data_IF_579528122731
#
_entry.id   IF_579528122731
#
_cell.length_a   1.000
_cell.length_b   1.000
_cell.length_c   1.000
_cell.angle_alpha   90.00
_cell.angle_beta   90.00
_cell.angle_gamma   90.00
#
_symmetry.space_group_name_H-M   'P 1'
#
loop_
_entity.id
_entity.type
_entity.pdbx_description
1 polymer ?
#
# COMPACT_ATOMS: atom_id res chain seq x y z
N UNK A 1 27.51 10.09 -4.66
CA UNK A 1 28.91 9.64 -3.91
C UNK A 1 28.21 8.61 -2.90
N UNK A 2 28.59 7.18 -2.70
CA UNK A 2 27.97 6.52 -1.72
C UNK A 2 28.54 4.94 -1.95
N UNK A 3 30.12 4.58 -2.07
CA UNK A 3 30.35 3.24 -2.30
C UNK A 3 30.27 2.35 -0.86
N UNK A 4 29.63 1.82 -0.44
CA UNK A 4 29.25 0.73 0.51
C UNK A 4 28.65 -0.39 -0.27
N UNK A 5 29.67 -1.31 -1.15
CA UNK A 5 29.70 -2.57 -0.37
C UNK A 5 31.21 -3.42 -0.79
N UNK A 6 31.83 -2.78 0.31
CA UNK A 6 33.30 -3.31 0.13
C UNK A 6 33.61 -4.70 -0.03
N UNK A 7 34.52 -5.26 -1.08
CA UNK A 7 34.86 -6.52 -1.78
C UNK A 7 36.10 -6.40 -0.55
N UNK A 8 35.77 -7.83 0.05
CA UNK A 8 37.20 -8.49 1.26
C UNK A 8 37.64 -9.17 0.07
N UNK A 9 38.99 -8.86 -0.94
CA UNK A 9 40.00 -9.56 -0.93
C UNK A 9 40.87 -9.85 0.23
N UNK A 10 41.31 -11.23 0.34
CA UNK A 10 42.98 -11.74 1.14
C UNK A 10 43.75 -11.43 -0.03
N UNK A 11 44.93 -10.63 1.25
CA UNK A 11 46.02 -11.57 0.55
C UNK A 11 47.03 -11.13 1.78
N UNK A 12 47.74 -11.22 2.34
CA UNK A 12 49.11 -10.70 3.05
C UNK A 12 49.96 -9.94 2.41
N UNK A 13 50.98 -9.07 2.79
CA UNK A 13 52.19 -8.77 3.04
C UNK A 13 52.61 -7.61 3.74
N UNK A 14 53.69 -7.22 4.40
CA UNK A 14 54.57 -6.14 5.09
C UNK A 14 54.74 -4.84 3.61
N UNK A 15 54.48 -3.53 4.07
CA UNK A 15 56.00 -2.42 4.24
C UNK A 15 55.54 -1.57 4.85
N UNK A 16 56.52 -1.03 5.39
CA UNK A 16 56.38 0.16 6.15
C UNK A 16 56.42 1.63 5.37
N UNK A 17 55.82 2.52 5.89
CA UNK A 17 56.86 4.06 5.73
C UNK A 17 56.09 5.05 5.55
N UNK A 18 55.93 6.72 6.21
CA UNK A 18 56.13 7.32 6.50
C UNK A 18 54.93 8.42 6.32
N UNK A 19 54.85 8.86 7.53
CA UNK A 19 54.18 10.40 7.64
C UNK A 19 54.59 11.05 6.70
N UNK A 20 53.05 12.18 6.60
CA UNK A 20 53.00 13.62 5.86
C UNK A 20 52.06 14.17 6.45
N UNK A 21 52.25 15.01 7.01
CA UNK A 21 51.17 16.12 7.78
C UNK A 21 51.47 17.26 6.52
N UNK A 22 50.23 17.47 6.15
CA UNK A 22 50.16 19.10 5.13
C UNK A 22 48.98 19.51 5.69
N UNK A 23 49.02 20.78 6.51
CA UNK A 23 48.11 21.99 6.85
C UNK A 23 48.03 22.96 5.19
N UNK A 24 46.39 23.11 5.10
CA UNK A 24 46.05 23.89 4.56
C UNK A 24 44.97 24.93 4.66
N UNK A 25 45.35 25.42 5.67
CA UNK A 25 44.38 26.74 6.24
C UNK A 25 44.16 27.36 4.68
N UNK A 26 42.74 27.95 4.19
CA UNK A 26 42.80 29.11 3.46
C UNK A 26 41.41 29.78 3.62
N UNK A 27 41.31 30.70 4.55
CA UNK A 27 39.51 31.36 4.78
C UNK A 27 39.57 31.79 3.46
N UNK A 28 37.94 32.65 3.01
CA UNK A 28 37.41 33.55 3.06
C UNK A 28 36.57 33.81 1.75
N UNK A 29 35.29 33.65 1.45
CA UNK A 29 34.35 34.48 0.70
C UNK A 29 32.65 34.45 0.99
N UNK A 30 32.56 35.73 2.27
CA UNK A 30 31.58 36.37 2.40
C UNK A 30 30.89 36.98 0.93
N UNK A 31 29.89 36.67 0.70
CA UNK A 31 28.88 38.02 -0.67
C UNK A 31 27.68 37.89 -0.02
N UNK A 32 26.90 38.44 1.31
CA UNK A 32 25.55 38.37 1.51
C UNK A 32 24.79 38.86 0.89
N UNK A 33 23.63 38.76 0.47
CA UNK A 33 21.47 39.69 0.58
C UNK A 33 21.86 38.63 -0.79
N UNK A 34 20.08 37.90 -0.53
CA UNK A 34 19.05 38.34 -0.59
C UNK A 34 17.91 37.76 0.34
N UNK A 35 17.30 38.36 1.23
CA UNK A 35 15.93 38.03 1.91
C UNK A 35 15.00 37.76 1.05
N UNK A 36 14.54 36.68 0.59
CA UNK A 36 13.22 36.03 0.26
C UNK A 36 12.57 35.60 1.65
N UNK A 37 11.54 36.14 1.91
CA UNK A 37 10.89 35.49 2.94
C UNK A 37 10.30 34.12 2.87
N UNK A 38 10.24 33.21 3.35
CA UNK A 38 10.04 31.83 3.23
C UNK A 38 9.28 31.95 4.49
N UNK A 39 7.68 32.18 4.33
CA UNK A 39 7.40 31.91 5.69
C UNK A 39 7.32 30.51 5.90
N UNK A 40 7.72 30.32 7.55
CA UNK A 40 7.80 28.69 7.90
C UNK A 40 6.39 28.20 8.07
N UNK A 41 5.98 27.65 6.87
CA UNK A 41 5.07 26.25 6.86
C UNK A 41 5.74 25.49 7.94
N UNK A 42 4.62 25.49 9.22
CA UNK A 42 5.21 24.05 10.33
C UNK A 42 4.67 23.24 8.70
N UNK A 43 4.63 22.79 8.24
CA UNK A 43 4.91 21.26 7.95
C UNK A 43 5.13 20.45 9.42
N UNK A 44 3.99 19.52 9.47
CA UNK A 44 4.21 18.69 10.34
C UNK A 44 4.90 17.77 10.40
N UNK A 45 5.58 17.62 11.56
CA UNK A 45 6.81 17.08 11.59
C UNK A 45 6.75 15.13 11.45
N UNK A 46 5.82 14.82 10.48
CA UNK A 46 5.26 13.90 10.10
C UNK A 46 5.43 13.37 8.57
N UNK A 47 5.92 12.45 8.59
CA UNK A 47 6.22 11.32 7.25
C UNK A 47 5.03 11.79 6.16
N UNK A 48 4.98 11.77 4.99
CA UNK A 48 4.14 11.57 4.03
C UNK A 48 3.97 10.28 4.16
N UNK A 49 2.14 10.08 4.05
CA UNK A 49 1.51 8.59 4.02
C UNK A 49 2.34 7.77 2.53
N UNK A 50 2.67 8.87 1.43
CA UNK A 50 3.90 7.85 0.21
C UNK A 50 4.77 7.71 0.61
N UNK A 51 5.45 8.50 1.49
CA UNK A 51 7.07 8.34 2.20
C UNK A 51 7.33 6.60 3.27
N UNK A 52 5.62 6.89 3.49
CA UNK A 52 5.93 6.05 4.94
C UNK A 52 5.70 4.48 4.30
N UNK A 53 4.78 4.76 2.89
CA UNK A 53 4.47 3.24 1.77
C UNK A 53 5.81 3.13 1.71
N UNK A 54 7.07 3.86 1.38
CA UNK A 54 8.10 3.54 0.45
C UNK A 54 8.94 3.12 1.29
N UNK A 55 8.96 2.43 2.75
CA UNK A 55 9.86 2.68 3.74
C UNK A 55 9.27 1.18 4.09
N UNK A 56 7.83 0.93 4.33
CA UNK A 56 7.33 -0.12 4.67
C UNK A 56 7.81 -0.73 3.57
N UNK A 57 7.48 -0.71 2.18
CA UNK A 57 7.82 -1.34 0.97
C UNK A 57 9.05 -2.21 1.50
N UNK A 58 10.63 -1.11 1.32
CA UNK A 58 11.60 -1.30 1.67
C UNK A 58 12.12 -2.03 2.74
N UNK A 59 11.66 -1.99 3.74
CA UNK A 59 11.59 -2.48 5.41
C UNK A 59 11.08 -4.09 4.80
N UNK A 60 10.34 -4.72 4.29
CA UNK A 60 9.87 -5.99 3.88
C UNK A 60 10.72 -6.42 3.15
N UNK A 61 10.95 -5.79 1.90
CA UNK A 61 11.99 -6.42 1.16
C UNK A 61 13.43 -7.19 2.14
N UNK A 62 13.88 -6.09 2.56
CA UNK A 62 15.34 -5.98 3.26
C UNK A 62 15.03 -7.45 4.38
N UNK A 63 13.81 -7.22 5.17
CA UNK A 63 13.86 -8.11 5.96
C UNK A 63 13.83 -9.81 5.34
N UNK A 64 13.04 -9.90 3.91
CA UNK A 64 13.97 -11.46 3.23
C UNK A 64 15.12 -11.44 2.24
N UNK A 65 15.76 -10.56 1.97
CA UNK A 65 17.21 -9.73 1.55
C UNK A 65 18.28 -10.93 2.07
N UNK A 66 18.05 -12.04 2.13
CA UNK A 66 19.50 -13.03 2.44
C UNK A 66 20.67 -13.11 1.65
N UNK A 67 21.76 -13.36 1.90
CA UNK A 67 22.66 -13.43 0.73
C UNK A 67 23.11 -15.08 0.63
N UNK A 68 21.96 -15.90 1.43
CA UNK A 68 22.36 -17.13 1.75
C UNK A 68 21.14 -18.01 1.05
N UNK A 69 21.05 -19.12 0.19
CA UNK A 69 19.84 -19.93 -0.37
C UNK A 69 19.44 -21.11 0.40
N UNK A 70 18.71 -21.51 0.44
CA UNK A 70 18.13 -22.78 1.33
C UNK A 70 18.73 -24.04 0.19
N UNK A 71 19.01 -24.84 0.88
CA UNK A 71 19.27 -25.93 -0.09
C UNK A 71 18.15 -26.58 -1.20
N UNK A 72 18.59 -26.68 -2.32
CA UNK A 72 17.69 -26.73 -3.70
C UNK A 72 17.26 -25.62 -3.79
N UNK A 73 17.34 -23.95 -2.93
CA UNK A 73 16.57 -22.85 -3.70
C UNK A 73 17.43 -22.61 -5.17
N UNK A 74 17.50 -21.75 -5.96
CA UNK A 74 17.75 -21.03 -7.41
C UNK A 74 18.08 -19.38 -6.96
N UNK A 75 18.99 -19.16 -7.33
CA UNK A 75 19.41 -17.27 -7.85
C UNK A 75 17.94 -17.37 -8.88
N UNK A 76 17.07 -15.98 -9.07
CA UNK A 76 16.34 -15.13 -9.67
C UNK A 76 17.19 -14.47 -10.12
N UNK A 77 17.01 -14.03 -11.98
CA UNK A 77 17.82 -13.15 -12.47
C UNK A 77 16.84 -11.85 -12.37
N UNK A 78 17.21 -10.79 -12.11
CA UNK A 78 16.68 -9.75 -12.41
C UNK A 78 17.31 -8.77 -13.21
N UNK A 79 16.56 -7.79 -14.10
CA UNK A 79 17.25 -6.62 -14.91
C UNK A 79 17.26 -5.77 -14.25
N UNK A 80 18.59 -4.78 -13.98
CA UNK A 80 19.02 -3.82 -12.79
C UNK A 80 18.63 -2.82 -12.98
N UNK A 81 18.44 -2.64 -14.42
CA UNK A 81 17.20 -1.12 -14.69
C UNK A 81 16.09 -1.16 -14.01
N UNK A 82 15.32 -2.20 -13.68
CA UNK A 82 13.85 -2.48 -13.31
C UNK A 82 14.65 -2.15 -11.49
N UNK A 83 15.41 -2.95 -11.00
CA UNK A 83 15.81 -2.31 -10.14
C UNK A 83 16.56 -1.31 -9.31
N UNK A 84 17.32 -0.52 -10.20
CA UNK A 84 17.27 0.79 -10.39
C UNK A 84 16.39 2.02 -9.99
N UNK A 85 15.38 1.51 -10.92
CA UNK A 85 14.01 2.34 -10.75
C UNK A 85 13.58 2.28 -9.30
N UNK A 86 13.52 1.16 -8.91
CA UNK A 86 12.88 0.43 -7.34
C UNK A 86 13.27 1.64 -6.30
N UNK A 87 15.23 0.87 -6.32
CA UNK A 87 15.71 1.76 -5.65
C UNK A 87 15.59 3.01 -5.77
N UNK A 88 15.69 3.96 -6.72
CA UNK A 88 15.64 5.08 -6.78
C UNK A 88 14.27 5.46 -5.92
N UNK A 89 13.26 5.00 -6.39
CA UNK A 89 12.09 5.19 -5.63
C UNK A 89 11.69 5.13 -4.27
N UNK A 90 12.33 3.51 -3.28
CA UNK A 90 11.77 3.28 -2.22
C UNK A 90 13.21 4.38 -1.47
N UNK A 91 14.41 5.24 -2.01
CA UNK A 91 14.87 6.01 -1.37
C UNK A 91 14.91 7.52 -1.47
N UNK A 92 13.73 8.03 -2.81
CA UNK A 92 13.38 9.08 -2.47
C UNK A 92 12.78 9.64 -1.61
N UNK A 93 12.95 11.09 -1.43
CA UNK A 93 12.21 12.05 -0.36
C UNK A 93 10.67 12.36 -1.29
N UNK A 94 9.86 12.97 -0.51
CA UNK A 94 8.82 13.62 -1.71
C UNK A 94 9.02 14.99 -1.91
N UNK A 95 9.55 15.13 -2.66
CA UNK A 95 9.62 16.47 -4.06
C UNK A 95 8.51 16.89 -4.50
N UNK A 96 7.55 17.67 -4.35
CA UNK A 96 6.58 18.17 -5.25
C UNK A 96 7.20 18.56 -6.57
N UNK A 97 8.14 19.10 -6.64
CA UNK A 97 9.16 19.39 -7.63
C UNK A 97 9.39 18.36 -8.98
N UNK A 98 9.53 17.36 -8.00
CA UNK A 98 10.18 16.02 -9.08
C UNK A 98 8.98 14.70 -8.44
N UNK A 99 8.27 14.45 -8.33
CA UNK A 99 7.17 13.45 -8.27
C UNK A 99 7.71 12.06 -8.55
N UNK A 100 8.22 11.40 -7.63
CA UNK A 100 8.83 10.15 -7.32
C UNK A 100 8.05 9.08 -8.25
N UNK A 101 8.44 8.67 -9.13
CA UNK A 101 7.63 7.00 -9.98
C UNK A 101 8.11 5.88 -9.53
N UNK A 102 6.66 5.49 -8.82
CA UNK A 102 6.41 3.83 -8.83
C UNK A 102 7.04 2.91 -9.88
N UNK A 103 7.63 2.10 -9.64
CA UNK A 103 8.70 1.34 -11.03
C UNK A 103 7.16 0.06 -11.44
N UNK A 104 7.18 0.11 -12.28
CA UNK A 104 6.07 -0.63 -13.25
C UNK A 104 6.06 -2.08 -12.66
N UNK A 105 5.72 -2.55 -13.47
CA UNK A 105 5.58 -4.23 -13.46
C UNK A 105 6.90 -4.99 -13.85
N UNK A 106 7.34 -5.71 -13.10
CA UNK A 106 8.57 -6.73 -12.81
C UNK A 106 8.68 -7.15 -14.50
N UNK A 107 10.02 -6.70 -14.82
CA UNK A 107 10.21 -7.01 -16.57
C UNK A 107 11.71 -7.40 -16.45
N UNK A 108 11.74 -8.44 -17.52
CA UNK A 108 13.37 -8.77 -18.24
C UNK A 108 13.59 -8.63 -19.26
N UNK A 109 12.69 -8.10 -19.92
CA UNK A 109 12.74 -7.47 -21.41
C UNK A 109 14.02 -6.77 -22.12
N UNK A 110 14.94 -6.01 -20.98
CA UNK A 110 16.16 -5.47 -21.30
C UNK A 110 17.33 -6.97 -21.61
N UNK A 111 17.00 -8.28 -21.29
CA UNK A 111 17.77 -9.38 -21.02
C UNK A 111 17.70 -9.77 -21.81
N UNK A 112 16.72 -10.06 -22.93
CA UNK A 112 16.65 -10.71 -24.12
C UNK A 112 16.41 -10.05 -25.33
N UNK A 113 17.11 -10.25 -26.88
CA UNK A 113 16.91 -10.05 -27.97
C UNK A 113 15.38 -9.85 -28.57
N UNK A 114 14.90 -9.05 -29.09
CA UNK A 114 13.91 -8.87 -29.63
C UNK A 114 13.13 -9.59 -30.35
N UNK A 115 14.44 -10.15 -31.24
CA UNK A 115 14.12 -10.75 -32.80
C UNK A 115 15.03 -12.50 -32.54
N UNK A 116 15.65 -12.20 -31.85
CA UNK A 116 16.01 -14.20 -31.70
C UNK A 116 15.24 -14.69 -30.07
N UNK A 117 14.21 -13.64 -29.31
CA UNK A 117 14.09 -14.48 -28.73
C UNK A 117 14.62 -15.14 -27.34
N UNK A 118 15.71 -14.46 -27.67
CA UNK A 118 16.68 -15.78 -27.06
C UNK A 118 17.47 -14.13 -25.96
N UNK A 119 18.62 -14.85 -24.77
CA UNK A 119 19.33 -13.86 -23.99
C UNK A 119 20.33 -13.33 -25.00
N UNK A 120 20.81 -12.02 -24.25
CA UNK A 120 21.61 -11.06 -25.45
C UNK A 120 22.88 -11.94 -24.83
N UNK A 121 23.69 -11.49 -25.45
CA UNK A 121 25.39 -12.37 -24.72
C UNK A 121 26.00 -11.28 -24.80
N UNK A 122 27.09 -11.31 -23.50
CA UNK A 122 27.98 -10.31 -23.01
C UNK A 122 27.45 -9.70 -21.70
N UNK A 123 26.16 -10.43 -21.38
CA UNK A 123 25.50 -9.90 -20.07
C UNK A 123 26.19 -10.19 -19.09
N UNK A 124 26.69 -9.21 -18.06
CA UNK A 124 27.77 -8.91 -17.18
C UNK A 124 26.70 -9.09 -15.78
N UNK A 125 26.73 -9.98 -14.81
CA UNK A 125 26.12 -9.94 -13.51
C UNK A 125 26.71 -8.75 -12.78
N UNK A 126 25.92 -8.06 -12.08
CA UNK A 126 25.49 -6.84 -11.13
C UNK A 126 25.72 -5.55 -12.35
N UNK A 127 26.19 -5.63 -13.68
CA UNK A 127 25.80 -4.08 -14.28
C UNK A 127 24.37 -4.74 -15.10
N UNK A 128 24.52 -5.96 -15.51
CA UNK A 128 23.23 -6.02 -16.44
C UNK A 128 22.07 -6.62 -15.74
N UNK A 129 22.13 -7.65 -14.76
CA UNK A 129 21.01 -8.18 -13.89
C UNK A 129 21.98 -8.44 -12.43
N UNK A 130 20.75 -8.59 -11.89
CA UNK A 130 21.03 -9.02 -10.23
C UNK A 130 20.24 -10.84 -10.14
N UNK A 131 20.85 -11.06 -9.42
CA UNK A 131 20.26 -12.72 -8.72
C UNK A 131 19.62 -12.10 -6.87
N UNK A 132 18.66 -12.36 -6.83
CA UNK A 132 17.46 -12.40 -6.23
C UNK A 132 17.48 -13.84 -5.44
N UNK A 133 17.32 -14.12 -4.03
CA UNK A 133 16.77 -14.92 -3.56
C UNK A 133 14.72 -15.23 -4.37
N UNK A 134 14.33 -16.70 -3.64
CA UNK A 134 13.23 -16.83 -4.25
C UNK A 134 12.29 -15.83 -3.80
N UNK A 135 12.24 -15.48 -2.36
CA UNK A 135 11.31 -14.62 -1.39
C UNK A 135 10.90 -13.43 -1.73
N UNK A 136 12.46 -12.50 -2.24
CA UNK A 136 11.99 -11.29 -2.85
C UNK A 136 11.96 -11.23 -4.01
N UNK A 137 12.25 -12.12 -4.96
CA UNK A 137 11.50 -12.63 -6.34
C UNK A 137 10.00 -12.07 -6.27
N UNK A 138 9.57 -13.02 -5.62
CA UNK A 138 7.97 -13.22 -5.01
C UNK A 138 7.30 -11.97 -4.84
N UNK A 139 8.27 -11.51 -3.18
CA UNK A 139 7.74 -10.17 -3.08
C UNK A 139 7.37 -9.21 -3.65
N UNK A 140 8.43 -8.86 -4.73
CA UNK A 140 8.86 -7.95 -5.93
C UNK A 140 7.35 -8.40 -6.96
N UNK A 141 7.24 -9.90 -7.85
CA UNK A 141 5.98 -10.44 -7.94
C UNK A 141 4.66 -9.54 -7.50
N UNK A 142 4.82 -9.97 -6.65
CA UNK A 142 3.27 -9.42 -5.93
C UNK A 142 3.24 -7.82 -5.48
N UNK A 143 3.93 -7.02 -5.09
CA UNK A 143 3.91 -5.86 -5.16
C UNK A 143 3.87 -4.65 -6.50
N UNK A 144 4.35 -5.34 -7.15
CA UNK A 144 4.42 -4.79 -8.51
C UNK A 144 3.81 -5.25 -9.61
N UNK A 145 3.66 -6.67 -9.43
CA UNK A 145 3.20 -7.48 -10.89
C UNK A 145 4.43 -7.66 -11.52
N UNK A 146 3.86 -8.51 -12.65
CA UNK A 146 5.13 -9.45 -13.45
C UNK A 146 4.29 -9.15 -14.71
N UNK A 147 4.90 -8.04 -15.79
CA UNK A 147 4.34 -7.99 -17.33
C UNK A 147 4.13 -9.38 -17.95
N UNK A 148 4.30 -10.09 -16.94
CA UNK A 148 4.08 -11.51 -17.92
C UNK A 148 5.52 -11.90 -17.95
N UNK A 149 6.24 -11.57 -17.84
CA UNK A 149 7.88 -11.45 -17.53
C UNK A 149 7.57 -13.29 -16.67
N UNK A 150 8.50 -13.83 -17.44
CA UNK A 150 8.83 -15.25 -16.87
C UNK A 150 10.28 -15.51 -16.36
N UNK A 151 9.89 -15.82 -14.85
CA UNK A 151 11.28 -16.13 -14.17
C UNK A 151 12.34 -16.66 -14.56
N UNK A 152 13.59 -16.11 -14.20
CA UNK A 152 15.34 -16.48 -15.17
C UNK A 152 16.01 -17.35 -13.94
N UNK A 153 15.85 -18.39 -13.95
CA UNK A 153 16.26 -19.19 -12.43
C UNK A 153 17.55 -19.73 -12.90
N UNK A 154 18.11 -19.61 -12.00
CA UNK A 154 19.67 -20.60 -12.18
C UNK A 154 20.38 -20.84 -10.58
N UNK A 155 20.76 -21.76 -10.99
CA UNK A 155 21.88 -22.80 -9.66
C UNK A 155 22.81 -21.91 -9.47
N UNK A 156 23.69 -20.79 -10.36
CA UNK A 156 24.37 -20.00 -9.88
C UNK A 156 24.34 -18.57 -9.89
N UNK A 157 24.80 -17.41 -9.65
CA UNK A 157 24.66 -15.94 -10.30
C UNK A 157 24.83 -15.56 -11.68
N UNK A 158 25.77 -17.13 -12.38
CA UNK A 158 25.90 -17.02 -14.12
C UNK A 158 24.15 -17.00 -14.86
N UNK A 159 23.81 -16.44 -16.02
CA UNK A 159 22.54 -16.30 -16.16
C UNK A 159 23.17 -17.25 -18.06
N UNK A 160 24.03 -17.39 -17.99
CA UNK A 160 24.53 -18.55 -19.35
C UNK A 160 24.88 -19.63 -18.50
N UNK A 161 24.41 -19.86 -17.04
CA UNK A 161 24.39 -21.49 -16.10
C UNK A 161 23.49 -22.16 -17.00
N UNK A 162 23.41 -23.62 -16.58
CA UNK A 162 22.21 -24.20 -17.04
C UNK A 162 20.99 -23.97 -16.42
N UNK A 163 19.92 -23.99 -16.95
CA UNK A 163 18.71 -23.63 -16.49
C UNK A 163 18.03 -24.15 -15.91
N UNK A 164 17.29 -23.73 -14.62
CA UNK A 164 16.59 -24.44 -13.94
C UNK A 164 14.90 -25.07 -14.36
N UNK A 165 14.72 -26.34 -14.38
CA UNK A 165 13.50 -26.75 -15.20
C UNK A 165 12.29 -25.81 -14.38
N UNK A 166 11.39 -25.97 -15.18
CA UNK A 166 10.20 -24.87 -15.27
C UNK A 166 9.47 -25.38 -14.01
N UNK A 167 9.23 -26.58 -13.48
CA UNK A 167 8.55 -28.06 -12.94
C UNK A 167 8.89 -27.64 -11.34
N UNK A 168 10.77 -27.63 -11.30
CA UNK A 168 10.96 -26.98 -10.27
C UNK A 168 11.19 -25.31 -9.54
N UNK A 169 11.28 -24.81 -10.98
CA UNK A 169 11.29 -23.36 -10.52
C UNK A 169 9.80 -23.08 -9.89
N UNK A 170 8.39 -23.64 -10.52
CA UNK A 170 6.99 -23.24 -9.58
C UNK A 170 7.47 -24.15 -7.89
N UNK A 171 7.89 -25.28 -8.10
CA UNK A 171 8.19 -25.85 -6.62
C UNK A 171 8.54 -24.77 -5.87
N UNK A 172 9.98 -24.55 -6.22
CA UNK A 172 10.77 -23.49 -5.55
C UNK A 172 9.55 -22.19 -5.07
N UNK A 173 9.01 -21.71 -6.39
CA UNK A 173 8.21 -20.48 -5.41
C UNK A 173 6.95 -20.72 -5.27
N UNK A 174 6.33 -21.48 -5.28
CA UNK A 174 4.95 -22.19 -4.59
C UNK A 174 4.72 -21.49 -2.69
N UNK A 175 5.58 -21.97 -1.95
CA UNK A 175 5.89 -21.38 -0.78
C UNK A 175 6.30 -19.82 -0.75
N UNK A 176 7.29 -19.31 -1.60
CA UNK A 176 7.34 -17.86 -1.34
C UNK A 176 6.06 -16.95 -2.55
N UNK A 177 5.80 -17.46 -3.30
CA UNK A 177 4.06 -16.48 -3.46
C UNK A 177 3.11 -16.81 -2.37
N UNK A 178 2.95 -17.39 -1.82
CA UNK A 178 2.21 -17.59 -0.70
C UNK A 178 2.21 -17.07 -0.06
N UNK A 179 3.77 -16.88 0.99
CA UNK A 179 3.91 -15.82 1.80
C UNK A 179 3.90 -14.61 1.35
N UNK A 180 4.31 -14.49 0.11
CA UNK A 180 4.60 -12.63 -0.19
C UNK A 180 3.01 -12.59 -0.45
N UNK A 181 2.26 -13.00 -0.97
CA UNK A 181 0.73 -12.41 -1.31
C UNK A 181 0.49 -12.55 0.38
N UNK A 182 0.30 -12.98 1.68
CA UNK A 182 -0.02 -12.51 3.13
C UNK A 182 0.52 -11.75 3.40
N UNK A 183 1.78 -11.19 2.66
CA UNK A 183 2.69 -10.04 3.57
C UNK A 183 2.10 -8.76 3.01
N UNK A 184 1.85 -8.71 1.64
CA UNK A 184 1.86 -7.53 0.72
C UNK A 184 0.05 -7.30 1.24
N UNK A 185 -0.77 -8.43 1.31
CA UNK A 185 -2.08 -7.80 2.43
C UNK A 185 -2.33 -7.48 3.15
N UNK A 186 -0.97 -7.85 4.57
CA UNK A 186 -1.05 -7.10 5.81
C UNK A 186 -0.84 -5.38 5.29
N UNK A 187 0.40 -5.58 4.41
CA UNK A 187 1.16 -4.54 4.09
C UNK A 187 -0.09 -3.31 3.81
N UNK A 188 -1.14 -3.79 2.76
CA UNK A 188 -2.27 -3.18 2.01
C UNK A 188 -2.99 -2.59 3.15
N UNK A 189 -3.68 -3.35 4.35
CA UNK A 189 -4.65 -3.23 5.16
C UNK A 189 -3.94 -2.20 5.82
N UNK A 190 -2.78 -2.21 6.45
CA UNK A 190 -2.17 -1.29 7.15
C UNK A 190 -2.32 0.20 6.60
N UNK A 191 -2.31 0.11 5.42
CA UNK A 191 -2.24 1.69 4.52
C UNK A 191 -3.78 2.25 4.64
N UNK A 192 -4.46 0.95 4.15
CA UNK A 192 -6.21 1.07 4.50
C UNK A 192 -6.46 1.91 5.87
N UNK A 193 -5.92 0.94 6.48
CA UNK A 193 -6.50 1.86 8.01
C UNK A 193 -6.11 2.80 8.16
N UNK A 194 -4.27 3.48 7.60
CA UNK A 194 -3.81 4.69 7.70
C UNK A 194 -4.58 5.68 7.19
N UNK A 195 -5.43 5.20 5.88
CA UNK A 195 -6.18 6.35 4.77
C UNK A 195 -7.44 6.25 6.02
N UNK A 196 -8.11 5.74 6.55
CA UNK A 196 -9.44 5.69 7.55
C UNK A 196 -9.44 6.53 8.70
N UNK A 197 -8.11 6.21 9.15
CA UNK A 197 -8.09 7.30 10.22
C UNK A 197 -7.25 8.33 10.24
N UNK A 198 -6.85 9.17 9.08
CA UNK A 198 -6.67 10.13 8.39
C UNK A 198 -7.86 10.91 8.18
N UNK A 199 -8.86 10.01 7.41
CA UNK A 199 -10.10 10.51 6.82
C UNK A 199 -10.80 10.94 8.11
N UNK A 200 -10.63 9.95 9.48
CA UNK A 200 -11.94 10.06 10.46
C UNK A 200 -11.18 11.37 11.23
N UNK A 201 -9.69 11.62 11.10
CA UNK A 201 -9.32 12.89 12.06
C UNK A 201 -9.79 14.27 10.98
N UNK A 202 -9.98 14.42 9.91
CA UNK A 202 -10.53 15.23 8.77
C UNK A 202 -11.85 15.79 8.86
N UNK A 203 -12.73 14.81 9.23
CA UNK A 203 -13.99 14.86 9.48
C UNK A 203 -14.36 15.50 10.88
N UNK A 204 -13.61 14.84 12.34
CA UNK A 204 -13.33 15.29 13.26
C UNK A 204 -13.05 16.39 13.25
N UNK A 205 -12.02 17.36 13.05
CA UNK A 205 -11.62 18.62 13.23
C UNK A 205 -12.58 19.12 11.97
N UNK A 206 -13.64 18.96 11.31
CA UNK A 206 -14.71 19.55 10.48
C UNK A 206 -15.77 19.87 11.74
N UNK A 207 -16.18 19.33 12.11
CA UNK A 207 -17.00 19.04 12.64
C UNK A 207 -16.82 19.93 14.39
N UNK A 208 -15.87 20.02 14.63
CA UNK A 208 -15.10 20.76 15.87
C UNK A 208 -15.31 22.17 15.58
N UNK A 209 -15.23 22.05 14.20
CA UNK A 209 -14.72 23.84 13.90
C UNK A 209 -16.90 24.33 13.50
N UNK A 210 -17.75 23.71 13.05
CA UNK A 210 -18.43 23.64 12.95
C UNK A 210 -19.23 23.91 14.58
N UNK A 211 -18.95 23.30 15.30
CA UNK A 211 -19.74 23.54 16.99
C UNK A 211 -19.04 24.99 17.48
N UNK A 212 -17.82 25.13 17.37
CA UNK A 212 -17.41 26.32 18.09
C UNK A 212 -17.62 27.32 17.31
N UNK A 213 -18.19 27.43 15.68
CA UNK A 213 -18.72 29.02 15.46
C UNK A 213 -20.15 29.39 15.82
N UNK A 214 -21.21 28.15 15.89
CA UNK A 214 -22.02 28.37 16.70
C UNK A 214 -22.03 29.26 17.81
N UNK A 215 -21.09 28.35 18.83
CA UNK A 215 -21.24 28.61 19.91
C UNK A 215 -19.96 30.15 20.28
N UNK A 216 -18.81 30.05 19.42
CA UNK A 216 -18.51 31.66 19.12
C UNK A 216 -19.22 32.94 19.15
N UNK A 217 -20.26 32.86 18.24
CA UNK A 217 -20.90 34.01 17.84
C UNK A 217 -21.98 34.57 19.28
N UNK A 218 -22.42 33.76 19.42
CA UNK A 218 -22.95 33.57 20.79
C UNK A 218 -22.76 34.61 21.84
N UNK A 219 -21.40 34.51 22.22
CA UNK A 219 -21.17 35.56 23.14
C UNK A 219 -21.00 37.14 23.39
N UNK A 220 -20.85 37.24 22.02
CA UNK A 220 -20.74 39.01 22.12
C UNK A 220 -21.67 39.79 21.33
N UNK A 221 -22.81 39.44 21.67
CA UNK A 221 -24.04 40.27 21.01
C UNK A 221 -25.16 40.19 22.01
N UNK A 222 -25.53 40.47 23.26
CA UNK A 222 -26.05 41.02 24.04
C UNK A 222 -27.37 41.89 23.53
N UNK A 223 -27.09 42.16 22.41
CA UNK A 223 -28.00 43.33 21.76
C UNK A 223 -28.63 42.99 20.53
N UNK A 224 -28.24 41.76 19.62
CA UNK A 224 -29.11 41.65 18.35
C UNK A 224 -29.74 40.45 18.22
N UNK A 225 -29.89 39.20 19.53
CA UNK A 225 -30.91 38.33 19.70
C UNK A 225 -32.58 38.50 19.89
N UNK A 226 -32.47 40.56 20.12
CA UNK A 226 -34.17 40.42 20.25
C UNK A 226 -34.69 41.37 18.86
N UNK A 227 -33.72 42.30 18.03
CA UNK A 227 -33.84 42.96 16.59
C UNK A 227 -34.48 42.17 15.50
N UNK A 228 -33.31 40.83 15.16
CA UNK A 228 -33.71 40.15 14.13
C UNK A 228 -35.29 39.49 14.18
N UNK A 229 -35.68 39.14 15.38
CA UNK A 229 -37.19 38.62 15.54
C UNK A 229 -38.10 39.48 14.73
N UNK A 230 -38.01 40.60 14.64
CA UNK A 230 -39.11 41.52 14.12
C UNK A 230 -39.07 42.06 12.56
N UNK A 231 -37.79 42.04 12.18
CA UNK A 231 -37.51 42.04 10.98
C UNK A 231 -37.37 41.30 10.03
N UNK A 232 -37.25 39.78 10.11
CA UNK A 232 -37.11 38.68 9.55
C UNK A 232 -38.09 38.07 9.06
N UNK A 233 -38.58 37.81 10.08
CA UNK A 233 -39.89 36.86 10.45
C UNK A 233 -39.24 35.54 11.52
N UNK A 234 -39.41 35.15 12.74
CA UNK A 234 -38.67 34.53 13.27
C UNK A 234 -38.56 33.20 12.73
N UNK A 235 -37.41 32.33 12.36
CA UNK A 235 -37.58 30.93 11.80
C UNK A 235 -38.10 30.10 12.00
N UNK A 236 -38.89 29.30 11.09
CA UNK A 236 -39.83 28.65 10.75
C UNK A 236 -39.92 27.00 10.88
N UNK A 237 -38.84 26.96 11.88
CA UNK A 237 -38.42 25.89 12.67
C UNK A 237 -39.60 24.74 13.35
N UNK A 238 -41.15 25.53 13.63
CA UNK A 238 -42.08 24.92 14.10
C UNK A 238 -43.22 24.52 13.33
N UNK A 239 -42.75 24.88 12.02
CA UNK A 239 -43.94 24.89 10.67
C UNK A 239 -43.23 23.58 10.24
N UNK A 240 -42.15 22.65 10.04
CA UNK A 240 -41.28 21.68 9.64
C UNK A 240 -41.77 20.64 10.77
N UNK A 241 -41.42 21.08 11.87
CA UNK A 241 -41.52 19.87 13.03
C UNK A 241 -42.90 19.41 12.90
N UNK A 242 -44.06 20.38 12.64
CA UNK A 242 -45.41 20.07 12.31
C UNK A 242 -45.76 19.20 11.43
N UNK A 243 -45.43 19.27 10.24
CA UNK A 243 -45.02 18.88 8.82
C UNK A 243 -44.41 17.11 9.18
N UNK A 244 -43.41 17.02 9.88
CA UNK A 244 -42.96 15.81 9.73
C UNK A 244 -43.58 15.09 10.76
N UNK A 245 -44.05 15.51 12.12
CA UNK A 245 -44.91 15.19 13.08
C UNK A 245 -46.54 14.44 12.28
N UNK A 246 -47.19 15.03 11.31
CA UNK A 246 -48.12 14.78 10.53
C UNK A 246 -48.44 13.59 9.57
N UNK A 247 -46.51 13.97 8.73
CA UNK A 247 -45.86 12.66 7.71
C UNK A 247 -45.75 11.33 8.43
N UNK A 248 -45.41 11.50 9.91
CA UNK A 248 -44.91 10.39 10.64
C UNK A 248 -46.30 9.45 11.23
N UNK A 249 -47.37 10.41 11.80
CA UNK A 249 -48.98 9.92 11.90
C UNK A 249 -49.34 9.34 10.66
N UNK A 250 -49.30 9.78 9.15
CA UNK A 250 -50.26 9.15 7.98
C UNK A 250 -49.35 7.79 8.00
N UNK A 251 -48.07 7.82 7.91
CA UNK A 251 -47.83 6.50 7.94
C UNK A 251 -47.67 5.54 9.07
N UNK A 252 -47.96 5.95 10.22
CA UNK A 252 -48.39 4.97 11.70
C UNK A 252 -49.70 4.21 10.98
N UNK A 253 -50.70 5.16 10.27
CA UNK A 253 -51.96 4.61 10.34
C UNK A 253 -52.39 3.76 8.78
N UNK A 254 -51.58 4.13 8.10
CA UNK A 254 -51.10 3.43 6.90
C UNK A 254 -50.43 1.99 7.32
N UNK A 255 -49.69 1.77 8.25
CA UNK A 255 -49.40 0.56 8.25
C UNK A 255 -50.22 -0.33 9.20
N UNK A 256 -50.63 0.51 10.05
CA UNK A 256 -51.62 -0.46 11.20
C UNK A 256 -53.26 -0.76 9.90
N UNK A 257 -53.57 -0.26 9.15
CA UNK A 257 -54.44 -0.69 7.86
C UNK A 257 -53.60 -2.13 7.35
N UNK A 258 -52.52 -1.96 6.88
CA UNK A 258 -52.13 -3.22 6.19
C UNK A 258 -52.02 -4.30 7.23
N UNK A 259 -51.97 -3.98 8.57
CA UNK A 259 -51.61 -5.32 9.73
C UNK A 259 -52.81 -5.51 9.71
N UNK A 260 -54.22 -4.89 10.06
CA UNK A 260 -55.48 -5.66 9.74
C UNK A 260 -55.79 -6.21 8.84
N UNK A 261 -55.55 -5.73 7.69
CA UNK A 261 -56.02 -6.42 6.61
C UNK A 261 -54.86 -7.66 6.15
N UNK A 262 -53.96 -8.20 6.44
CA UNK A 262 -53.03 -9.47 6.93
C UNK A 262 -53.34 -10.28 7.56
N UNK A 263 -53.99 -10.30 9.02
CA UNK A 263 -55.01 -10.91 9.68
C UNK A 263 -56.11 -11.49 9.13
N UNK A 264 -57.14 -11.05 8.03
CA UNK A 264 -58.29 -11.38 8.01
C UNK A 264 -57.88 -12.66 6.85
N UNK A 265 -56.43 -12.88 6.21
CA UNK A 265 -56.39 -13.52 5.02
C UNK A 265 -55.57 -14.46 5.85
N UNK A 266 -55.16 -14.64 7.10
CA UNK A 266 -54.47 -16.21 7.57
C UNK A 266 -55.69 -16.81 8.75
N UNK A 267 -56.99 -17.10 8.62
CA UNK A 267 -57.72 -17.48 9.62
C UNK A 267 -58.95 -18.31 8.46
N UNK A 268 -58.41 -18.86 7.49
CA UNK A 268 -59.52 -19.67 6.34
C UNK A 268 -58.83 -20.72 5.88
N UNK A 269 -57.51 -21.04 6.41
CA UNK A 269 -57.00 -22.04 6.32
C UNK A 269 -56.71 -23.43 7.18
N UNK A 270 -57.49 -24.12 7.78
CA UNK A 270 -57.21 -25.50 8.01
C UNK A 270 -58.06 -26.43 7.35
N UNK A 271 -56.91 -27.24 6.76
CA UNK A 271 -56.93 -28.91 6.69
C UNK A 271 -56.16 -29.73 6.37
N UNK A 272 -55.81 -30.61 7.39
CA UNK A 272 -55.25 -31.73 7.35
C UNK A 272 -53.78 -31.96 6.38
N UNK A 273 -52.71 -32.77 6.67
CA UNK A 273 -52.35 -34.16 6.55
C UNK A 273 -51.45 -34.64 7.08
N UNK A 274 -51.06 -35.79 7.61
CA UNK A 274 -50.10 -36.12 8.20
C UNK A 274 -49.59 -36.88 6.74
N UNK A 275 -48.03 -37.25 7.02
CA UNK A 275 -47.01 -38.47 6.26
C UNK A 275 -46.08 -38.53 6.89
N UNK A 276 -45.98 -39.25 7.69
CA UNK A 276 -44.74 -39.86 8.18
C UNK A 276 -44.43 -40.88 6.85
N UNK A 277 -42.65 -40.38 6.23
CA UNK A 277 -42.10 -41.46 5.66
C UNK A 277 -40.71 -41.70 5.99
N UNK A 278 -40.40 -42.58 6.94
CA UNK A 278 -39.14 -43.43 7.39
C UNK A 278 -38.56 -43.87 6.08
N UNK A 279 -37.33 -44.06 5.35
CA UNK A 279 -36.68 -44.20 4.51
C UNK A 279 -35.02 -44.23 4.45
N UNK A 280 -34.29 -45.16 4.91
CA UNK A 280 -33.21 -45.85 5.14
C UNK A 280 -32.38 -45.66 3.78
N UNK A 281 -31.06 -45.46 4.21
CA UNK A 281 -29.82 -46.48 3.17
C UNK A 281 -28.95 -45.82 2.24
N UNK A 282 -27.78 -45.46 3.28
CA UNK A 282 -26.78 -46.71 2.65
C UNK A 282 -26.16 -46.19 1.52
N UNK A 283 -25.08 -45.62 0.97
CA UNK A 283 -24.24 -46.13 0.08
C UNK A 283 -22.92 -45.31 -0.06
N UNK A 284 -22.40 -46.87 0.14
CA UNK A 284 -20.67 -46.81 0.37
C UNK A 284 -20.48 -46.59 -0.83
N UNK A 285 -19.07 -46.40 -1.59
CA UNK A 285 -18.40 -46.78 -2.49
C UNK A 285 -17.27 -45.44 -3.16
N UNK A 286 -16.15 -45.84 -2.48
CA UNK A 286 -14.77 -46.57 -3.15
C UNK A 286 -14.42 -45.69 -4.95
N UNK A 287 -13.40 -44.80 -4.30
CA UNK A 287 -12.00 -45.24 -5.85
C UNK A 287 -12.05 -44.49 -6.70
N UNK A 288 -11.03 -43.84 -6.60
CA UNK A 288 -10.68 -43.34 -8.15
C UNK A 288 -9.59 -42.31 -8.07
#
# INVERSE_FOLDING_TARGET
MMKLWSKRRGGDADADTDDTELDVDLESGLSSSSNSLQSPSAAAFGRSPAEERRRLERELILAYDTRELKRGDAWFLLETSWLDTWMAFVLSEDDPECPVVRPGPLTNYSLFDPKEYCLKKGLVATEHYRGVNPQVYALYAELYGTAGAKPIARWTLDIYATPVMIDDVREMLHAPELKARVEVAALNEQFAAGDEQLAQALLRRRRGDDESFLYRCCCRCEFLIPCLGRLLGGPSYTADAAAERKKRRKWRKRSQRRRRRSYDYDNEDGDDSDSDSEGDTETRGLLG
#
